data_IF_949433225781
#
_entry.id   IF_949433225781
#
_cell.length_a   1.000
_cell.length_b   1.000
_cell.length_c   1.000
_cell.angle_alpha   90.00
_cell.angle_beta   90.00
_cell.angle_gamma   90.00
#
_symmetry.space_group_name_H-M   'P 1'
#
loop_
_entity.id
_entity.type
_entity.pdbx_description
1 polymer ?
#
# COMPACT_ATOMS: atom_id res chain seq x y z
N UNK A 1 28.84 2.11 15.99
CA UNK A 1 27.76 1.19 14.90
C UNK A 1 28.02 0.00 14.54
N UNK A 2 27.56 -0.86 14.20
CA UNK A 2 27.66 -2.05 13.25
C UNK A 2 28.00 -2.41 11.53
N UNK A 3 29.33 -2.57 11.41
CA UNK A 3 29.41 -1.79 10.10
C UNK A 3 28.36 -3.02 9.21
N UNK A 4 27.72 -2.09 7.85
CA UNK A 4 27.09 -2.41 7.05
C UNK A 4 27.60 -3.58 6.05
N UNK A 5 26.79 -4.07 5.24
CA UNK A 5 27.52 -5.33 4.03
C UNK A 5 28.01 -4.03 3.00
N UNK A 6 28.79 -4.58 2.53
CA UNK A 6 28.98 -3.64 1.19
C UNK A 6 28.48 -3.81 0.00
N UNK A 7 27.91 -2.98 -0.68
CA UNK A 7 27.39 -2.46 -2.01
C UNK A 7 27.58 -3.08 -3.10
N UNK A 8 28.85 -3.10 -3.70
CA UNK A 8 30.00 -3.75 -4.21
C UNK A 8 29.60 -5.40 -3.93
N UNK A 9 29.77 -5.82 -2.64
CA UNK A 9 29.74 -7.05 -2.19
C UNK A 9 28.07 -8.57 -2.52
N UNK A 10 26.70 -7.48 -2.75
CA UNK A 10 25.89 -8.06 -2.97
C UNK A 10 26.04 -8.83 -4.04
N UNK A 11 25.47 -9.82 -3.88
CA UNK A 11 25.51 -10.31 -5.08
C UNK A 11 24.10 -10.58 -6.61
N UNK A 12 24.42 -10.13 -7.53
CA UNK A 12 23.58 -10.40 -8.39
C UNK A 12 22.65 -8.84 -8.28
N UNK A 13 21.54 -8.56 -8.71
CA UNK A 13 20.78 -7.53 -8.66
C UNK A 13 21.15 -6.71 -9.67
N UNK A 14 21.78 -6.34 -10.62
CA UNK A 14 22.70 -5.40 -11.72
C UNK A 14 21.44 -4.25 -11.77
N UNK A 15 20.39 -4.41 -12.18
CA UNK A 15 19.44 -3.62 -12.34
C UNK A 15 18.78 -2.81 -11.12
N UNK A 16 18.74 -3.36 -10.27
CA UNK A 16 18.82 -2.13 -8.87
C UNK A 16 19.87 -1.40 -8.80
N UNK A 17 20.89 -1.99 -8.78
CA UNK A 17 22.56 -1.48 -7.95
C UNK A 17 22.80 -0.16 -9.57
N UNK A 18 22.73 -0.68 -10.76
CA UNK A 18 22.57 0.76 -11.90
C UNK A 18 21.55 1.64 -11.12
N UNK A 19 20.49 1.08 -11.18
CA UNK A 19 19.19 2.06 -10.60
C UNK A 19 19.52 3.07 -9.92
N UNK A 20 20.21 2.73 -8.56
CA UNK A 20 20.92 3.34 -7.60
C UNK A 20 21.85 4.21 -7.63
N UNK A 21 23.04 3.70 -8.58
CA UNK A 21 23.87 4.49 -9.09
C UNK A 21 23.51 5.38 -10.05
N UNK A 22 22.54 5.31 -10.99
CA UNK A 22 22.29 6.55 -11.49
C UNK A 22 21.75 7.39 -10.92
N UNK A 23 20.87 7.91 -9.68
CA UNK A 23 20.40 8.28 -8.77
C UNK A 23 21.31 8.70 -7.82
N UNK A 24 22.15 8.26 -7.69
CA UNK A 24 23.48 8.76 -7.33
C UNK A 24 24.28 10.06 -8.13
N UNK A 25 24.19 9.66 -9.09
CA UNK A 25 24.68 10.67 -9.78
C UNK A 25 23.74 12.00 -10.76
N UNK A 26 22.13 11.20 -10.69
CA UNK A 26 21.21 12.52 -11.07
C UNK A 26 19.84 11.93 -9.98
N UNK A 27 20.18 12.86 -8.59
CA UNK A 27 18.69 12.82 -8.27
C UNK A 27 17.80 12.86 -8.78
N UNK A 28 17.42 14.04 -9.50
CA UNK A 28 16.31 14.66 -10.53
C UNK A 28 16.32 13.50 -11.02
N UNK A 29 16.24 12.33 -10.88
CA UNK A 29 15.35 11.11 -12.25
C UNK A 29 14.25 11.24 -11.50
N UNK A 30 13.92 11.31 -9.68
CA UNK A 30 12.85 11.08 -9.03
C UNK A 30 12.64 9.62 -8.58
N UNK A 31 13.54 9.45 -8.01
CA UNK A 31 13.98 8.24 -6.98
C UNK A 31 13.35 6.83 -7.78
N UNK A 32 13.52 5.42 -7.14
CA UNK A 32 13.11 4.10 -7.27
C UNK A 32 12.18 3.31 -6.46
N UNK A 33 11.29 3.00 -7.32
CA UNK A 33 10.71 1.86 -6.70
C UNK A 33 11.32 0.34 -6.79
N UNK A 34 11.88 -0.48 -5.51
CA UNK A 34 11.91 -1.95 -6.10
C UNK A 34 10.73 -2.77 -5.56
N UNK A 35 10.01 -3.59 -6.50
CA UNK A 35 9.62 -4.44 -6.58
C UNK A 35 10.31 -5.46 -6.14
N UNK A 36 9.70 -6.22 -5.17
CA UNK A 36 10.27 -7.69 -5.39
C UNK A 36 9.64 -8.57 -3.86
N UNK A 37 10.04 -10.03 -3.72
CA UNK A 37 9.51 -10.70 -2.43
C UNK A 37 10.71 -9.97 -0.92
N UNK A 38 10.28 -10.53 0.24
CA UNK A 38 11.12 -10.59 1.19
C UNK A 38 11.82 -11.67 0.74
N UNK A 39 13.17 -10.97 1.81
CA UNK A 39 14.51 -11.39 1.97
C UNK A 39 15.74 -11.31 0.24
N UNK A 40 15.13 -10.25 -0.72
CA UNK A 40 15.98 -10.18 -1.91
C UNK A 40 17.18 -8.89 -1.40
N UNK A 41 17.02 -8.46 -0.05
CA UNK A 41 18.63 -7.84 0.06
C UNK A 41 18.49 -6.01 -0.12
N UNK A 42 16.73 -5.77 -0.15
CA UNK A 42 16.34 -4.47 -0.42
C UNK A 42 17.19 -3.57 0.57
N UNK A 43 16.86 -3.88 1.32
CA UNK A 43 17.16 -2.54 2.91
C UNK A 43 18.62 -2.58 2.90
N UNK A 44 19.11 -4.05 2.43
CA UNK A 44 20.69 -4.01 2.45
C UNK A 44 21.43 -3.34 1.46
N UNK A 45 21.09 -3.31 0.47
CA UNK A 45 21.81 -1.93 -0.87
C UNK A 45 21.32 -0.85 -0.39
N UNK A 46 19.90 -0.17 0.24
CA UNK A 46 19.58 0.95 1.01
C UNK A 46 20.96 1.39 1.75
N UNK A 47 21.41 0.82 3.01
CA UNK A 47 22.09 0.46 3.61
C UNK A 47 23.49 0.93 3.25
N UNK A 48 23.53 0.07 2.65
CA UNK A 48 25.51 -0.44 1.81
C UNK A 48 25.62 0.54 0.74
N UNK A 49 24.60 1.48 0.28
CA UNK A 49 24.68 2.95 -0.96
C UNK A 49 25.05 3.87 0.58
N UNK A 50 24.16 3.99 1.19
CA UNK A 50 24.38 5.29 2.36
C UNK A 50 25.50 5.30 3.14
N UNK A 51 25.92 4.27 2.75
CA UNK A 51 27.88 4.56 3.81
C UNK A 51 28.61 4.60 3.04
N UNK A 52 28.16 4.73 1.22
CA UNK A 52 29.20 5.17 0.40
C UNK A 52 29.80 6.46 0.55
N UNK A 53 30.70 6.95 0.89
CA UNK A 53 31.00 8.71 0.89
C UNK A 53 30.68 9.46 -0.36
N UNK A 54 29.49 9.17 -1.03
CA UNK A 54 28.81 9.56 -2.20
C UNK A 54 28.45 10.99 -1.93
N UNK A 55 28.75 12.41 -2.57
CA UNK A 55 28.28 13.49 -2.46
C UNK A 55 26.62 13.48 -2.42
N UNK A 56 25.92 13.99 -1.37
CA UNK A 56 23.93 14.28 -1.55
C UNK A 56 23.52 12.77 -0.57
N UNK A 57 24.02 11.80 -0.32
CA UNK A 57 23.96 10.35 0.22
C UNK A 57 24.49 10.12 1.49
N UNK A 58 24.67 11.18 2.31
CA UNK A 58 25.68 11.09 3.51
C UNK A 58 24.85 10.29 4.78
N UNK A 59 23.64 10.37 4.63
CA UNK A 59 22.30 9.77 5.69
C UNK A 59 21.19 9.21 4.83
N UNK A 60 21.20 7.62 5.65
CA UNK A 60 20.07 6.98 5.58
C UNK A 60 18.85 7.33 6.76
N UNK A 61 17.60 7.81 6.35
CA UNK A 61 16.38 8.03 6.65
C UNK A 61 15.64 6.95 6.93
N UNK A 62 15.20 6.10 7.33
CA UNK A 62 14.10 4.86 7.33
C UNK A 62 13.06 5.47 8.06
N UNK A 63 11.63 5.36 7.02
CA UNK A 63 10.23 5.71 7.06
C UNK A 63 10.02 4.50 7.66
N UNK A 64 9.21 4.96 9.13
CA UNK A 64 8.36 3.85 9.64
C UNK A 64 6.66 3.11 8.90
N UNK A 65 6.21 3.06 9.08
CA UNK A 65 4.79 2.23 8.44
C UNK A 65 3.91 3.05 9.06
N UNK A 66 4.06 3.39 10.42
CA UNK A 66 2.97 3.45 11.25
C UNK A 66 3.15 5.38 11.58
N UNK A 67 4.53 6.08 10.44
CA UNK A 67 4.55 7.43 10.54
C UNK A 67 3.62 8.23 10.65
N UNK A 68 3.27 9.39 11.23
CA UNK A 68 2.45 10.31 10.53
C UNK A 68 3.09 11.39 10.34
N UNK A 69 1.77 11.96 9.40
CA UNK A 69 2.61 13.19 8.49
C UNK A 69 3.23 14.26 9.73
N UNK A 70 2.55 14.86 10.24
CA UNK A 70 3.89 15.48 11.26
C UNK A 70 5.01 14.77 11.72
N UNK A 71 5.05 13.99 11.57
CA UNK A 71 6.98 12.65 12.00
C UNK A 71 7.45 12.78 10.52
N UNK A 72 6.84 13.16 9.19
CA UNK A 72 7.27 12.98 7.95
C UNK A 72 7.45 14.87 7.95
N UNK A 73 7.16 15.17 8.28
CA UNK A 73 6.95 16.93 7.46
C UNK A 73 7.69 17.60 8.63
N UNK A 74 6.95 17.13 9.62
CA UNK A 74 7.93 17.99 11.09
C UNK A 74 6.87 19.55 11.59
N UNK A 75 6.42 19.53 12.83
CA UNK A 75 5.24 20.27 13.46
C UNK A 75 6.00 21.93 13.46
N UNK A 76 5.06 22.84 13.57
CA UNK A 76 5.50 23.74 14.69
C UNK A 76 4.65 24.35 15.90
N UNK A 77 5.50 24.29 16.70
CA UNK A 77 5.06 24.77 17.99
C UNK A 77 4.67 26.19 18.00
N UNK A 78 3.06 25.97 18.77
CA UNK A 78 2.95 27.50 18.52
C UNK A 78 2.67 27.95 19.75
N UNK A 79 2.85 27.43 21.00
CA UNK A 79 3.08 27.30 22.29
C UNK A 79 4.12 28.65 22.35
N UNK A 80 5.54 27.86 21.79
CA UNK A 80 6.56 29.38 22.34
C UNK A 80 6.32 30.26 21.03
N UNK A 81 5.62 30.53 20.39
CA UNK A 81 5.36 31.35 18.96
C UNK A 81 4.48 32.44 19.92
N UNK A 82 3.58 31.89 20.68
CA UNK A 82 2.77 33.21 21.60
C UNK A 82 3.50 33.85 22.95
N UNK A 83 4.61 33.20 23.11
CA UNK A 83 5.69 33.54 24.13
C UNK A 83 6.69 34.26 23.84
N UNK A 84 7.36 34.25 23.16
CA UNK A 84 8.65 33.98 22.65
C UNK A 84 8.77 34.94 20.83
N UNK A 85 7.05 35.23 20.25
CA UNK A 85 7.21 35.71 18.84
C UNK A 85 7.81 34.92 17.94
N UNK A 86 8.74 34.03 18.24
CA UNK A 86 8.94 32.99 17.28
C UNK A 86 8.73 31.47 17.18
N UNK A 87 8.09 31.11 15.96
CA UNK A 87 7.80 29.53 15.59
C UNK A 87 8.76 28.76 15.44
N UNK A 88 8.72 28.04 16.89
CA UNK A 88 9.84 26.71 16.95
C UNK A 88 9.61 25.61 16.39
N UNK A 89 10.55 25.45 14.95
CA UNK A 89 9.74 24.52 14.00
C UNK A 89 10.52 22.89 14.54
N UNK A 90 9.86 22.01 14.57
CA UNK A 90 10.10 20.39 15.07
C UNK A 90 10.60 19.90 14.05
N UNK A 91 11.78 19.52 13.85
CA UNK A 91 12.43 18.69 12.24
C UNK A 91 11.46 17.52 12.40
N UNK A 92 10.83 16.88 11.27
CA UNK A 92 10.27 15.79 10.56
C UNK A 92 11.29 15.01 10.31
N UNK A 93 11.17 13.99 9.22
CA UNK A 93 11.74 13.15 8.78
C UNK A 93 12.45 13.73 7.67
N UNK A 94 11.74 14.08 6.83
CA UNK A 94 12.36 14.96 5.43
C UNK A 94 13.44 15.75 6.26
N UNK A 95 13.42 16.60 7.07
CA UNK A 95 14.56 17.57 7.53
C UNK A 95 15.32 16.64 8.00
N UNK A 96 15.27 15.46 8.49
CA UNK A 96 16.93 14.49 8.85
C UNK A 96 17.07 14.03 7.27
N UNK A 97 16.70 13.81 6.25
CA UNK A 97 16.24 13.07 5.21
C UNK A 97 17.49 14.27 4.15
N UNK A 98 17.58 15.16 4.42
CA UNK A 98 18.49 16.07 3.60
C UNK A 98 19.58 16.06 3.61
N UNK A 99 20.30 15.73 2.34
CA UNK A 99 20.71 15.34 1.40
C UNK A 99 21.33 13.83 1.76
N UNK A 100 20.50 13.45 1.90
CA UNK A 100 20.45 11.67 2.52
C UNK A 100 19.56 11.11 1.28
N UNK A 101 19.60 9.76 1.36
CA UNK A 101 18.55 8.63 1.72
C UNK A 101 17.57 8.43 2.31
N UNK A 102 16.32 8.88 1.54
CA UNK A 102 15.33 8.07 2.69
C UNK A 102 14.15 7.07 1.58
N UNK A 103 14.69 5.85 3.01
CA UNK A 103 14.19 4.55 2.64
C UNK A 103 12.93 4.68 3.07
N UNK A 104 11.87 4.14 2.04
CA UNK A 104 10.32 3.90 2.20
C UNK A 104 10.33 2.46 2.35
N UNK A 105 9.87 1.81 3.49
CA UNK A 105 10.18 0.31 3.44
C UNK A 105 7.83 -0.07 2.56
N UNK A 106 7.74 -1.04 2.02
CA UNK A 106 6.71 -1.36 1.40
C UNK A 106 5.67 0.07 1.25
N UNK A 107 5.66 0.99 0.41
CA UNK A 107 5.38 2.13 0.15
C UNK A 107 4.16 2.05 0.18
N UNK A 108 3.11 0.73 -0.41
CA UNK A 108 2.25 0.06 -0.61
C UNK A 108 1.21 -0.18 0.88
N UNK A 109 1.61 0.38 1.92
CA UNK A 109 0.94 0.47 3.08
C UNK A 109 1.01 1.37 3.60
N UNK A 110 1.47 2.83 3.29
CA UNK A 110 1.29 4.20 3.42
C UNK A 110 -0.03 4.51 3.04
N UNK A 111 -0.20 5.61 3.40
CA UNK A 111 -1.43 6.04 2.83
C UNK A 111 -1.20 7.28 1.94
N UNK A 112 -1.59 6.66 0.99
CA UNK A 112 -1.79 7.54 0.11
C UNK A 112 -1.04 9.25 -0.02
N UNK A 113 -1.86 10.21 1.06
CA UNK A 113 -1.22 11.59 1.55
C UNK A 113 -0.14 11.66 1.23
N UNK A 114 0.47 10.94 1.92
CA UNK A 114 1.74 10.66 2.73
C UNK A 114 2.44 10.36 1.37
N UNK A 115 2.46 9.22 0.73
CA UNK A 115 3.21 8.75 -0.51
C UNK A 115 3.10 9.95 -1.74
N UNK A 116 2.27 10.55 -1.64
CA UNK A 116 2.42 12.06 -2.43
C UNK A 116 3.21 12.88 -2.07
N UNK A 117 3.21 13.20 -0.95
CA UNK A 117 3.79 14.37 -0.16
C UNK A 117 5.06 14.08 -0.31
N UNK A 118 5.59 12.67 0.21
CA UNK A 118 7.45 12.25 -0.45
C UNK A 118 7.58 12.56 -1.90
N UNK A 119 6.49 11.99 -2.61
CA UNK A 119 6.98 11.93 -4.10
C UNK A 119 7.12 13.44 -4.72
N UNK A 120 6.30 14.33 -4.24
CA UNK A 120 6.51 15.86 -4.38
C UNK A 120 7.58 16.85 -3.62
N UNK A 121 7.76 16.39 -2.52
CA UNK A 121 8.93 16.77 -2.20
C UNK A 121 10.29 16.05 -2.81
N UNK A 122 10.29 15.00 -2.92
CA UNK A 122 11.83 13.99 -3.68
C UNK A 122 11.61 15.06 -5.02
N UNK A 123 10.66 15.33 -5.63
CA UNK A 123 10.56 16.27 -6.86
C UNK A 123 10.92 18.01 -6.80
N UNK A 124 11.04 18.25 -5.94
CA UNK A 124 10.96 19.47 -5.60
C UNK A 124 12.08 19.91 -5.25
N UNK A 125 12.32 18.80 -3.78
CA UNK A 125 13.48 19.51 -3.24
C UNK A 125 13.51 20.06 -1.69
N UNK A 126 12.23 20.69 -1.73
CA UNK A 126 11.81 21.79 -0.71
C UNK A 126 10.54 20.83 -0.17
N UNK A 127 10.89 20.54 1.34
CA UNK A 127 9.32 20.29 2.16
C UNK A 127 8.92 21.64 2.55
N UNK A 128 7.23 21.98 2.47
CA UNK A 128 6.21 23.29 3.07
C UNK A 128 5.25 22.75 3.94
N UNK A 129 5.01 23.00 5.09
CA UNK A 129 4.37 23.01 5.76
C UNK A 129 3.55 24.04 6.72
N UNK A 130 2.44 23.67 6.19
CA UNK A 130 0.96 25.01 6.61
C UNK A 130 0.22 24.10 7.43
N UNK A 131 0.62 25.18 8.63
CA UNK A 131 -0.18 24.68 10.12
C UNK A 131 -0.93 26.17 10.59
N UNK A 132 -2.39 26.62 11.00
CA UNK A 132 -2.48 27.60 11.45
C UNK A 132 -2.59 28.78 11.03
N UNK A 133 -2.44 28.71 9.89
CA UNK A 133 -2.07 30.26 8.89
C UNK A 133 -0.77 30.45 8.79
N UNK A 134 0.15 29.43 9.77
CA UNK A 134 1.49 30.08 9.05
C UNK A 134 1.91 28.92 8.57
N UNK A 135 3.20 29.31 7.47
CA UNK A 135 3.72 28.54 6.50
C UNK A 135 5.15 28.73 6.62
N UNK A 136 5.73 27.50 7.19
CA UNK A 136 7.13 27.76 7.30
C UNK A 136 7.75 26.57 6.10
N UNK A 137 9.11 26.87 5.37
CA UNK A 137 9.54 25.97 4.15
C UNK A 137 10.73 25.82 4.74
N UNK A 138 11.73 24.34 4.74
CA UNK A 138 12.83 24.10 4.27
C UNK A 138 13.18 23.22 3.13
N UNK A 139 14.80 22.78 2.89
CA UNK A 139 15.25 22.93 1.85
C UNK A 139 15.24 20.60 2.43
N UNK A 140 14.83 20.11 1.39
CA UNK A 140 14.59 18.67 1.75
C UNK A 140 15.26 17.87 0.63
N UNK A 141 15.98 17.94 -0.31
CA UNK A 141 16.79 17.47 -1.15
C UNK A 141 17.27 16.23 -0.53
N UNK A 142 16.73 14.64 -1.06
CA UNK A 142 16.83 13.50 -0.36
C UNK A 142 16.60 12.70 -2.28
N UNK A 143 17.06 11.43 -2.02
CA UNK A 143 17.61 10.21 -3.01
C UNK A 143 16.08 9.43 -2.64
N UNK A 144 14.74 9.19 -2.99
CA UNK A 144 13.81 8.26 -2.40
C UNK A 144 14.24 6.82 -2.83
N UNK A 145 14.34 6.05 -1.99
CA UNK A 145 14.30 4.59 -2.38
C UNK A 145 13.02 4.14 -1.91
N UNK A 146 11.86 3.59 -2.70
CA UNK A 146 10.65 2.85 -2.24
C UNK A 146 11.11 1.48 -2.47
N UNK A 147 10.28 0.81 -1.22
CA UNK A 147 10.04 -0.87 -1.77
C UNK A 147 9.01 -1.64 -1.49
N UNK A 148 8.22 -2.16 -2.17
CA UNK A 148 7.08 -2.66 -2.60
C UNK A 148 6.86 -4.48 -2.20
N UNK A 149 6.22 -4.83 -1.83
CA UNK A 149 5.75 -6.80 -1.88
C UNK A 149 4.61 -6.61 -2.86
N UNK A 150 4.54 -6.96 -3.87
CA UNK A 150 3.19 -7.00 -5.07
C UNK A 150 2.18 -8.15 -4.02
N UNK A 151 2.58 -9.24 -3.32
CA UNK A 151 1.91 -9.29 -2.70
C UNK A 151 0.94 -8.53 -1.17
N UNK A 152 1.10 -7.75 -1.41
CA UNK A 152 0.54 -7.31 0.33
C UNK A 152 -0.46 -6.06 -0.43
N UNK A 153 -0.44 -5.78 -2.00
CA UNK A 153 -1.16 -4.93 -2.84
C UNK A 153 -0.45 -3.51 -3.82
N UNK A 154 -1.13 -3.33 -4.10
CA UNK A 154 -0.52 -2.62 -5.55
C UNK A 154 -0.48 -1.16 -5.11
N UNK A 155 0.62 -0.16 -5.86
CA UNK A 155 0.56 0.82 -5.58
C UNK A 155 -0.53 1.30 -6.77
N UNK A 156 -1.11 2.48 -6.53
CA UNK A 156 -2.09 3.27 -7.81
C UNK A 156 -1.40 3.72 -8.95
N UNK A 157 -1.47 3.87 -10.17
CA UNK A 157 -0.87 4.01 -11.08
C UNK A 157 -0.72 5.37 -11.24
N UNK A 158 -1.08 6.33 -10.26
CA UNK A 158 -0.84 7.78 -10.88
C UNK A 158 0.51 7.84 -9.45
N UNK A 159 0.47 7.21 -9.01
CA UNK A 159 1.59 7.28 -7.48
C UNK A 159 3.57 6.65 -8.19
N UNK A 160 3.08 5.35 -8.68
CA UNK A 160 3.43 4.58 -10.01
C UNK A 160 4.37 5.53 -10.71
N UNK A 161 3.67 5.91 -11.46
CA UNK A 161 4.42 7.17 -12.41
C UNK A 161 5.49 8.15 -12.24
N UNK A 162 5.10 8.48 -10.67
CA UNK A 162 6.02 9.50 -9.99
C UNK A 162 7.20 9.20 -9.87
N UNK A 163 7.41 7.68 -9.82
CA UNK A 163 8.55 6.84 -9.63
C UNK A 163 9.75 7.60 -10.75
N UNK A 164 10.92 7.68 -10.71
CA UNK A 164 11.74 7.70 -11.73
C UNK A 164 12.06 6.38 -12.51
N UNK A 165 12.40 5.42 -11.50
CA UNK A 165 12.68 3.94 -12.13
C UNK A 165 11.83 3.04 -10.88
N UNK A 166 11.53 1.72 -11.41
CA UNK A 166 11.04 1.00 -11.37
C UNK A 166 11.60 -0.29 -11.66
N UNK A 167 12.39 -1.02 -10.82
CA UNK A 167 12.91 -2.74 -10.57
C UNK A 167 11.81 -3.71 -9.80
N UNK A 168 11.32 -4.73 -11.04
CA UNK A 168 11.19 -5.66 -10.39
C UNK A 168 11.87 -7.25 -10.18
N UNK A 169 12.50 -7.49 -8.73
CA UNK A 169 13.10 -8.42 -8.64
C UNK A 169 12.49 -9.49 -8.45
N UNK A 170 12.85 -10.19 -9.85
CA UNK A 170 12.49 -11.59 -9.67
C UNK A 170 13.12 -12.75 -9.19
N UNK A 171 12.82 -13.72 -7.69
CA UNK A 171 13.63 -13.98 -6.54
C UNK A 171 14.30 -15.59 -7.62
N UNK A 172 14.21 -15.07 -8.42
CA UNK A 172 15.03 -16.75 -9.40
C UNK A 172 16.56 -16.58 -9.37
N UNK A 173 16.98 -17.08 -7.78
CA UNK A 173 18.21 -17.19 -7.79
C UNK A 173 18.46 -18.33 -8.03
N UNK A 174 19.77 -18.60 -9.31
CA UNK A 174 20.91 -19.97 -8.98
C UNK A 174 20.91 -20.67 -7.99
N UNK A 175 20.98 -21.84 -8.06
CA UNK A 175 21.53 -22.43 -6.82
C UNK A 175 23.08 -22.03 -6.37
N UNK A 176 23.96 -22.06 -7.35
CA UNK A 176 25.38 -21.06 -7.16
C UNK A 176 25.24 -20.25 -6.94
N UNK A 177 24.52 -18.97 -6.67
CA UNK A 177 24.36 -17.67 -6.49
C UNK A 177 23.81 -17.47 -4.99
N UNK A 178 22.69 -18.71 -5.02
CA UNK A 178 22.36 -18.92 -3.83
C UNK A 178 23.32 -19.00 -2.15
N UNK A 179 24.21 -20.26 -2.67
CA UNK A 179 25.14 -20.04 -1.96
C UNK A 179 26.07 -19.38 -1.97
N UNK A 180 26.76 -18.26 -3.13
CA UNK A 180 27.44 -17.66 -2.73
C UNK A 180 26.93 -16.29 -1.81
N UNK A 181 25.69 -15.78 -2.01
CA UNK A 181 24.97 -15.13 -0.99
C UNK A 181 24.95 -15.42 0.40
N UNK A 182 24.58 -16.88 0.79
CA UNK A 182 25.00 -17.01 2.00
C UNK A 182 26.78 -17.64 2.49
N UNK A 183 27.29 -17.93 1.87
CA UNK A 183 28.48 -17.79 2.15
C UNK A 183 29.44 -16.42 2.10
N UNK A 184 28.91 -15.37 1.27
CA UNK A 184 29.44 -14.19 1.67
C UNK A 184 28.63 -13.60 2.64
N UNK A 185 27.55 -13.96 3.23
CA UNK A 185 26.56 -13.17 4.26
C UNK A 185 27.27 -13.99 6.09
N UNK A 186 28.01 -15.20 5.93
CA UNK A 186 28.19 -15.76 6.89
C UNK A 186 30.02 -15.24 6.99
N UNK A 187 30.19 -14.64 5.82
CA UNK A 187 31.69 -14.57 5.72
C UNK A 187 31.82 -13.35 6.61
N UNK A 188 30.94 -12.48 6.14
CA UNK A 188 30.56 -10.66 6.47
C UNK A 188 30.34 -11.58 8.61
N UNK A 189 28.99 -11.83 8.79
CA UNK A 189 29.22 -12.03 10.18
C UNK A 189 30.11 -13.12 10.58
N UNK A 190 30.69 -13.51 11.16
CA UNK A 190 31.65 -14.03 11.16
C UNK A 190 33.36 -13.48 11.42
N UNK A 191 33.67 -12.27 10.38
CA UNK A 191 34.46 -11.49 10.53
C UNK A 191 34.44 -10.21 9.49
N UNK A 192 33.38 -9.18 10.32
CA UNK A 192 32.86 -7.98 9.41
C UNK A 192 33.99 -7.02 9.01
N UNK A 193 34.92 -7.04 9.68
CA UNK A 193 36.11 -5.95 9.32
C UNK A 193 37.21 -6.75 8.15
N UNK A 194 37.43 -7.93 8.21
CA UNK A 194 38.47 -8.26 7.26
C UNK A 194 37.43 -8.69 5.87
N UNK A 195 36.31 -8.69 5.83
CA UNK A 195 35.43 -9.07 5.24
C UNK A 195 35.23 -7.43 4.08
N UNK A 196 35.35 -6.84 5.03
CA UNK A 196 34.79 -5.44 4.61
C UNK A 196 36.18 -4.55 3.87
N UNK A 197 37.36 -4.76 4.43
CA UNK A 197 38.57 -4.67 3.93
C UNK A 197 39.21 -4.79 2.38
N UNK A 198 38.15 -6.84 2.25
CA UNK A 198 38.52 -7.20 0.76
C UNK A 198 37.93 -6.70 -0.21
N UNK A 199 36.65 -5.65 0.04
CA UNK A 199 35.96 -5.15 -0.64
C UNK A 199 35.53 -3.63 -1.17
N UNK A 200 36.93 -2.87 0.03
CA UNK A 200 37.12 -1.36 -0.22
C UNK A 200 37.93 -0.88 -1.17
N UNK A 201 39.04 -1.56 -2.22
CA UNK A 201 39.22 -1.53 -3.21
C UNK A 201 37.99 -1.14 -4.51
N UNK A 202 37.29 -2.30 -4.58
CA UNK A 202 35.78 -1.92 -5.11
C UNK A 202 35.03 -0.79 -5.03
N UNK A 203 34.57 -0.78 -3.56
CA UNK A 203 33.60 0.24 -3.06
C UNK A 203 34.44 2.05 -3.26
N UNK A 204 35.85 1.82 -3.41
CA UNK A 204 36.57 3.09 -3.56
C UNK A 204 36.39 3.69 -5.30
N UNK A 205 36.36 2.62 -6.02
CA UNK A 205 36.65 2.80 -7.46
C UNK A 205 34.98 3.21 -7.87
N UNK A 206 34.24 2.38 -7.40
CA UNK A 206 32.81 2.97 -7.41
C UNK A 206 32.70 4.09 -6.78
N UNK A 207 32.82 4.66 -5.89
CA UNK A 207 32.73 6.20 -5.53
C UNK A 207 33.38 6.71 -6.76
N UNK A 208 34.84 6.74 -6.96
CA UNK A 208 35.30 7.31 -7.68
C UNK A 208 34.19 7.71 -8.96
N UNK A 209 34.05 6.34 -9.08
CA UNK A 209 33.38 6.69 -10.70
C UNK A 209 31.80 6.92 -10.86
N UNK A 210 31.43 7.41 -9.74
CA UNK A 210 30.11 7.90 -8.89
C UNK A 210 30.34 9.51 -9.27
N UNK A 211 31.45 9.88 -8.86
CA UNK A 211 32.32 11.68 -8.67
C UNK A 211 32.40 12.03 -10.04
N UNK A 212 32.95 10.99 -10.86
CA UNK A 212 33.69 11.48 -12.06
C UNK A 212 32.30 11.34 -13.29
N UNK A 213 31.37 10.57 -13.06
CA UNK A 213 30.04 10.71 -13.46
C UNK A 213 29.32 12.00 -13.24
N UNK A 214 29.12 12.39 -11.58
CA UNK A 214 28.20 13.35 -11.59
C UNK A 214 29.46 15.26 -12.13
N UNK A 215 30.08 14.76 -11.90
CA UNK A 215 30.90 15.92 -12.78
C UNK A 215 31.18 15.95 -14.13
N UNK A 216 30.97 15.11 -15.13
CA UNK A 216 30.65 15.07 -16.52
C UNK A 216 28.69 15.39 -17.00
N UNK A 217 28.65 14.40 -16.24
CA UNK A 217 26.97 15.15 -16.31
C UNK A 217 26.39 16.18 -16.75
N UNK A 218 27.14 17.45 -16.66
CA UNK A 218 26.34 19.03 -16.88
C UNK A 218 26.67 18.96 -18.64
N UNK A 219 28.09 18.38 -19.02
CA UNK A 219 28.30 18.51 -20.33
C UNK A 219 28.05 17.64 -21.17
N UNK A 220 27.35 16.18 -20.86
CA UNK A 220 26.67 15.31 -21.78
C UNK A 220 25.56 15.71 -22.46
N UNK A 221 26.00 15.30 -23.93
CA UNK A 221 25.10 15.96 -24.84
C UNK A 221 24.23 14.34 -25.31
N UNK A 222 22.47 14.76 -25.68
CA UNK A 222 21.83 14.27 -26.60
C UNK A 222 21.45 14.96 -27.77
N UNK A 223 21.11 14.04 -28.97
CA UNK A 223 21.19 14.82 -30.29
C UNK A 223 19.82 14.27 -30.60
N UNK A 224 19.04 14.85 -31.67
CA UNK A 224 17.46 15.19 -31.59
C UNK A 224 17.14 13.96 -32.42
N UNK A 225 17.78 12.89 -33.04
CA UNK A 225 17.37 11.50 -33.16
C UNK A 225 17.22 10.95 -32.16
N UNK A 226 18.37 10.82 -31.37
CA UNK A 226 17.88 10.16 -29.97
C UNK A 226 17.01 10.48 -29.26
N UNK A 227 16.60 12.21 -28.88
CA UNK A 227 15.55 12.03 -28.59
C UNK A 227 14.01 11.27 -29.07
N UNK A 228 14.16 11.33 -30.40
CA UNK A 228 12.90 11.32 -31.16
C UNK A 228 12.78 9.47 -31.22
N UNK A 229 14.16 9.59 -30.75
CA UNK A 229 13.65 7.58 -30.31
C UNK A 229 13.34 7.16 -29.25
N UNK A 230 13.41 7.73 -28.16
CA UNK A 230 12.61 7.93 -27.29
C UNK A 230 11.37 8.08 -26.82
N UNK A 231 10.98 9.34 -27.80
CA UNK A 231 9.75 9.51 -27.73
C UNK A 231 9.05 8.72 -28.55
N UNK A 232 9.58 8.06 -29.56
CA UNK A 232 8.63 6.78 -30.85
C UNK A 232 8.63 5.11 -29.58
N UNK A 233 9.75 5.29 -28.74
CA UNK A 233 9.07 3.93 -28.11
C UNK A 233 8.63 4.27 -26.67
N UNK A 234 8.19 5.70 -26.10
CA UNK A 234 6.91 5.87 -25.04
C UNK A 234 5.88 5.80 -25.62
N UNK A 235 6.04 6.28 -26.93
CA UNK A 235 4.40 6.20 -27.77
C UNK A 235 4.21 4.62 -27.68
N UNK A 236 5.16 3.97 -28.16
CA UNK A 236 4.87 2.11 -28.65
C UNK A 236 4.92 1.53 -27.45
N UNK A 237 5.15 1.71 -26.09
CA UNK A 237 4.70 1.22 -24.82
C UNK A 237 3.62 2.07 -24.23
N UNK A 238 2.79 2.93 -24.87
CA UNK A 238 1.63 3.40 -24.12
C UNK A 238 1.79 4.39 -23.02
N UNK A 239 2.83 4.77 -22.91
CA UNK A 239 3.20 5.96 -22.03
C UNK A 239 2.11 7.25 -21.91
N UNK A 240 1.34 7.29 -20.67
CA UNK A 240 0.86 8.84 -20.62
C UNK A 240 1.72 9.76 -19.97
N UNK A 241 1.29 10.60 -20.46
CA UNK A 241 2.03 11.96 -20.54
C UNK A 241 3.56 12.22 -21.15
N UNK A 242 4.57 13.30 -20.53
CA UNK A 242 5.79 13.34 -21.31
C UNK A 242 7.23 12.54 -19.98
N UNK A 243 6.71 12.24 -18.81
CA UNK A 243 7.68 12.43 -17.83
C UNK A 243 8.40 10.99 -17.95
N UNK A 244 7.95 10.06 -18.34
CA UNK A 244 9.06 8.66 -19.07
C UNK A 244 9.85 9.75 -20.10
N UNK A 245 9.59 10.10 -21.12
CA UNK A 245 10.65 10.53 -21.58
C UNK A 245 11.78 11.82 -20.90
N UNK A 246 11.36 12.51 -19.90
CA UNK A 246 12.46 13.17 -19.66
C UNK A 246 13.14 12.29 -18.39
N UNK A 247 12.62 11.27 -18.03
CA UNK A 247 13.44 10.77 -17.13
C UNK A 247 14.00 9.63 -17.87
N UNK A 248 13.61 9.26 -19.16
CA UNK A 248 14.48 8.47 -19.92
C UNK A 248 15.85 8.86 -20.18
N UNK A 249 15.37 9.96 -21.03
CA UNK A 249 16.38 10.98 -21.16
C UNK A 249 17.43 11.56 -19.92
N UNK A 250 17.36 11.62 -19.00
CA UNK A 250 18.29 11.83 -17.81
C UNK A 250 18.78 10.96 -17.36
N UNK A 251 18.08 9.85 -17.69
CA UNK A 251 18.83 8.36 -17.02
C UNK A 251 19.91 7.76 -18.07
N UNK A 252 19.24 8.15 -19.75
CA UNK A 252 19.90 7.99 -20.33
C UNK A 252 21.91 8.65 -20.29
N UNK A 253 21.77 10.24 -20.11
CA UNK A 253 22.09 10.60 -19.84
C UNK A 253 23.29 10.40 -18.69
N UNK A 254 22.81 10.20 -17.59
CA UNK A 254 23.96 9.73 -16.33
C UNK A 254 24.12 8.48 -16.84
N UNK A 255 23.79 7.55 -17.22
CA UNK A 255 24.38 5.90 -17.94
C UNK A 255 25.64 6.61 -19.00
N UNK A 256 25.56 7.22 -19.83
CA UNK A 256 26.31 7.63 -21.04
C UNK A 256 27.44 8.42 -19.61
N UNK A 257 27.16 9.35 -18.53
CA UNK A 257 27.98 9.29 -17.98
C UNK A 257 28.67 8.67 -16.79
N UNK A 258 27.87 7.98 -16.95
CA UNK A 258 28.34 6.60 -16.07
C UNK A 258 29.64 5.78 -16.62
N UNK A 259 29.54 5.51 -17.99
CA UNK A 259 30.52 4.63 -18.61
C UNK A 259 31.08 6.03 -19.40
N UNK A 260 31.63 7.19 -18.67
CA UNK A 260 32.85 8.08 -18.67
C UNK A 260 32.77 9.05 -20.43
N UNK A 261 31.62 8.98 -21.04
CA UNK A 261 30.99 9.44 -22.27
C UNK A 261 30.34 11.26 -22.46
N UNK A 262 30.74 11.54 -22.65
CA UNK A 262 30.26 13.15 -23.10
C UNK A 262 28.89 13.11 -23.97
N UNK A 263 28.51 11.82 -24.97
CA UNK A 263 27.82 12.10 -25.84
C UNK A 263 26.84 10.17 -25.79
N UNK A 264 25.69 10.56 -25.55
CA UNK A 264 24.64 9.77 -25.49
C UNK A 264 24.46 8.85 -26.13
N UNK A 265 24.39 7.60 -26.32
CA UNK A 265 24.32 6.28 -27.58
C UNK A 265 22.85 5.58 -27.71
N UNK A 266 22.52 4.98 -28.42
CA UNK A 266 21.06 3.43 -28.39
C UNK A 266 21.50 3.07 -27.34
N UNK A 267 22.71 1.91 -27.37
CA UNK A 267 22.98 1.30 -26.11
C UNK A 267 22.94 2.07 -24.33
N UNK A 268 22.64 3.45 -24.16
CA UNK A 268 22.55 3.99 -23.05
C UNK A 268 21.25 4.27 -22.71
N UNK A 269 20.35 4.16 -23.95
CA UNK A 269 18.64 4.60 -23.64
C UNK A 269 18.16 2.92 -23.80
N UNK A 270 18.86 1.62 -24.39
CA UNK A 270 18.21 0.76 -24.45
C UNK A 270 18.83 -0.37 -22.67
N UNK A 271 19.80 0.45 -22.07
CA UNK A 271 20.20 0.04 -20.90
C UNK A 271 19.10 -0.17 -19.49
N UNK A 272 19.02 1.43 -20.06
CA UNK A 272 17.77 2.47 -18.83
C UNK A 272 16.46 2.07 -19.01
N UNK A 273 16.49 1.59 -20.15
CA UNK A 273 14.58 1.31 -20.90
C UNK A 273 14.11 0.62 -19.94
N UNK A 274 14.25 -0.05 -19.74
CA UNK A 274 13.47 -1.34 -18.39
C UNK A 274 12.98 -0.59 -17.03
N UNK A 275 14.27 0.48 -16.65
CA UNK A 275 14.37 0.63 -15.39
C UNK A 275 12.86 1.96 -15.34
N UNK A 276 12.74 2.60 -16.60
CA UNK A 276 12.10 3.43 -16.90
C UNK A 276 10.58 3.00 -17.41
N UNK A 277 10.21 1.79 -18.31
CA UNK A 277 9.20 1.62 -18.53
C UNK A 277 8.66 0.65 -17.65
N UNK A 278 9.35 -0.16 -16.92
CA UNK A 278 8.72 -1.01 -15.82
C UNK A 278 7.26 -1.02 -15.30
N UNK A 279 7.26 0.10 -14.65
CA UNK A 279 5.99 0.82 -13.94
C UNK A 279 5.01 1.60 -15.10
N UNK A 280 5.34 2.03 -16.22
CA UNK A 280 4.67 2.83 -17.04
C UNK A 280 3.99 2.59 -18.17
N UNK A 281 4.77 1.45 -18.14
CA UNK A 281 4.10 0.20 -19.71
C UNK A 281 2.44 0.25 -19.38
N UNK A 282 1.36 0.37 -19.85
CA UNK A 282 0.17 -0.07 -19.88
C UNK A 282 0.62 -1.37 -20.58
N UNK A 283 -0.02 -2.53 -19.53
CA UNK A 283 -0.79 -4.16 -20.21
C UNK A 283 -1.52 -3.23 -21.47
N UNK A 284 -1.76 -4.56 -22.42
CA UNK A 284 -2.47 -4.35 -23.11
C UNK A 284 -4.09 -4.49 -22.04
N UNK A 285 -5.37 -4.07 -22.52
CA UNK A 285 -6.38 -4.37 -21.43
C UNK A 285 -5.90 -5.77 -21.95
N UNK A 286 -6.01 -7.27 -20.65
CA UNK A 286 -6.40 -8.23 -20.67
C UNK A 286 -7.72 -8.56 -21.51
N UNK A 287 -8.11 -9.30 -22.63
CA UNK A 287 -9.48 -9.23 -22.91
C UNK A 287 -9.73 -9.91 -22.24
N UNK A 288 -11.22 -9.23 -21.71
CA UNK A 288 -12.40 -10.45 -21.09
C UNK A 288 -12.16 -11.76 -21.87
N UNK A 289 -12.29 -13.16 -21.36
CA UNK A 289 -12.50 -13.89 -21.46
C UNK A 289 -13.92 -14.38 -22.34
N UNK A 290 -13.60 -14.69 -23.46
CA UNK A 290 -14.77 -13.76 -24.81
C UNK A 290 -15.92 -14.50 -24.33
N UNK A 291 -16.77 -13.34 -24.66
CA UNK A 291 -18.37 -13.14 -24.28
C UNK A 291 -19.25 -14.36 -25.21
N UNK A 292 -19.02 -15.60 -24.97
CA UNK A 292 -19.77 -16.72 -26.20
C UNK A 292 -20.77 -15.58 -26.79
N UNK A 293 -21.04 -14.80 -27.58
CA UNK A 293 -22.46 -14.85 -27.88
C UNK A 293 -23.11 -16.07 -27.98
N UNK A 294 -24.21 -15.55 -27.45
CA UNK A 294 -25.83 -15.77 -27.40
C UNK A 294 -26.67 -15.86 -28.81
N UNK A 295 -25.89 -16.51 -29.98
CA UNK A 295 -27.00 -15.66 -30.90
C UNK A 295 -28.98 -15.67 -30.30
N UNK A 296 -29.13 -14.43 -30.34
CA UNK A 296 -30.80 -14.46 -30.13
C UNK A 296 -31.72 -14.38 -31.77
N UNK A 297 -31.67 -16.17 -31.60
CA UNK A 297 -33.24 -16.33 -32.24
C UNK A 297 -34.05 -16.20 -31.72
N UNK A 298 -35.24 -15.76 -32.31
CA UNK A 298 -36.68 -15.34 -31.62
C UNK A 298 -37.11 -16.91 -31.74
N UNK A 299 -37.84 -17.10 -30.91
CA UNK A 299 -38.26 -18.70 -30.69
C UNK A 299 -39.56 -18.78 -31.43
N UNK A 300 -39.84 -20.17 -31.86
CA UNK A 300 -40.88 -20.47 -32.40
C UNK A 300 -41.18 -21.80 -31.35
N UNK A 301 -42.80 -22.15 -31.41
CA UNK A 301 -43.20 -22.89 -30.24
C UNK A 301 -42.80 -24.20 -30.78
N UNK A 302 -43.07 -25.48 -29.73
CA UNK A 302 -42.56 -26.56 -30.05
C UNK A 302 -43.79 -27.27 -30.71
N UNK A 303 -43.96 -28.44 -31.74
CA UNK A 303 -44.78 -29.22 -32.41
C UNK A 303 -43.84 -30.67 -32.09
N UNK A 304 -44.46 -31.50 -31.33
CA UNK A 304 -44.43 -32.80 -31.75
C UNK A 304 -43.44 -33.54 -32.24
N UNK A 305 -42.77 -34.64 -32.55
CA UNK A 305 -43.26 -35.41 -32.33
C UNK A 305 -41.85 -36.82 -31.97
N UNK A 306 -41.48 -37.77 -31.40
CA UNK A 306 -40.54 -39.12 -31.20
C UNK A 306 -39.63 -39.30 -31.13
N UNK A 307 -39.35 -40.08 -29.84
CA UNK A 307 -38.14 -41.27 -30.05
C UNK A 307 -36.88 -40.65 -30.98
N UNK A 308 -35.43 -41.35 -29.95
CA UNK A 308 -34.93 -42.23 -29.77
C UNK A 308 -34.02 -42.30 -28.65
N UNK A 309 -33.75 -43.62 -27.90
CA UNK A 309 -32.46 -43.55 -26.73
C UNK A 309 -31.66 -43.47 -27.51
N UNK A 310 -30.20 -43.22 -26.81
CA UNK A 310 -29.48 -43.88 -26.23
C UNK A 310 -29.03 -43.34 -24.93
N UNK A 311 -28.47 -44.47 -24.05
CA UNK A 311 -27.77 -43.89 -22.78
C UNK A 311 -25.98 -43.93 -23.18
N UNK A 312 -25.36 -42.91 -22.58
CA UNK A 312 -23.95 -42.87 -22.20
C UNK A 312 -23.61 -42.27 -20.58
N UNK A 313 -23.52 -43.41 -20.26
CA UNK A 313 -22.77 -43.05 -18.60
C UNK A 313 -21.70 -42.22 -18.52
N UNK A 314 -21.55 -41.20 -17.35
CA UNK A 314 -20.84 -40.72 -16.56
C UNK A 314 -20.91 -39.57 -15.81
N UNK A 315 -20.59 -39.99 -14.85
CA UNK A 315 -20.49 -38.80 -13.97
C UNK A 315 -20.85 -38.84 -12.66
N UNK A 316 -21.49 -39.27 -12.01
CA UNK A 316 -21.28 -38.59 -10.37
C UNK A 316 -20.18 -37.80 -9.81
N UNK A 317 -20.96 -36.27 -9.53
CA UNK A 317 -20.15 -35.55 -8.56
C UNK A 317 -19.82 -34.30 -8.70
N UNK A 318 -19.73 -33.26 -9.77
CA UNK A 318 -20.02 -32.27 -9.68
C UNK A 318 -21.31 -31.16 -10.27
N UNK A 319 -21.82 -30.74 -9.57
CA UNK A 319 -23.03 -29.54 -9.71
C UNK A 319 -22.04 -28.52 -9.54
N UNK A 320 -22.49 -27.27 -10.91
CA UNK A 320 -21.40 -26.49 -10.52
C UNK A 320 -22.38 -25.10 -9.92
N UNK A 321 -21.35 -24.63 -9.34
CA UNK A 321 -22.55 -23.25 -8.73
C UNK A 321 -23.41 -22.67 -9.47
N UNK A 322 -24.70 -22.52 -9.21
CA UNK A 322 -25.65 -21.98 -10.13
C UNK A 322 -25.67 -20.31 -9.08
N UNK A 323 -25.18 -18.99 -9.93
CA UNK A 323 -25.08 -18.19 -9.58
C UNK A 323 -27.22 -17.48 -9.71
N UNK A 324 -27.39 -17.56 -8.83
CA UNK A 324 -28.68 -16.38 -8.12
C UNK A 324 -28.17 -14.79 -7.85
N UNK A 325 -29.48 -14.38 -9.16
CA UNK A 325 -29.90 -13.01 -8.73
C UNK A 325 -29.98 -12.56 -7.43
N UNK A 326 -29.34 -11.63 -6.64
CA UNK A 326 -29.66 -10.95 -5.19
C UNK A 326 -31.21 -9.87 -5.52
N UNK A 327 -32.28 -9.89 -4.84
CA UNK A 327 -33.18 -9.46 -5.11
C UNK A 327 -32.54 -8.14 -4.13
N UNK A 328 -33.80 -7.37 -4.79
CA UNK A 328 -33.77 -5.65 -4.28
C UNK A 328 -33.54 -5.40 -2.97
N UNK A 329 -32.21 -4.78 -2.24
CA UNK A 329 -32.27 -4.11 -0.92
C UNK A 329 -33.75 -4.13 -0.52
N UNK A 330 -33.76 -3.80 0.49
CA UNK A 330 -35.28 -3.65 1.50
C UNK A 330 -34.34 -3.06 2.94
N UNK A 331 -35.12 -1.88 2.59
CA UNK A 331 -34.68 -0.95 4.41
C UNK A 331 -36.14 -1.95 5.19
N UNK A 332 -35.37 -2.09 6.10
CA UNK A 332 -36.65 -2.61 7.59
C UNK A 332 -36.73 -1.95 8.51
N UNK A 333 -37.92 -1.69 8.87
CA UNK A 333 -37.94 -0.28 9.85
C UNK A 333 -38.09 -1.35 11.38
N UNK A 334 -36.67 -1.44 12.20
CA UNK A 334 -36.84 -1.75 13.12
C UNK A 334 -37.98 -1.16 14.34
N UNK A 335 -39.00 -2.13 14.10
CA UNK A 335 -39.77 -1.57 15.74
C UNK A 335 -38.95 -1.54 16.94
N UNK A 336 -38.42 -0.71 17.48
CA UNK A 336 -37.82 -0.61 18.59
C UNK A 336 -38.56 -0.47 19.51
N UNK A 337 -39.99 -0.83 19.35
CA UNK A 337 -41.15 -1.30 20.58
C UNK A 337 -40.73 -2.60 21.55
N UNK A 338 -40.51 -3.49 20.87
CA UNK A 338 -40.10 -5.08 21.26
C UNK A 338 -38.73 -5.44 22.20
N UNK A 339 -39.44 -4.67 23.29
CA UNK A 339 -37.95 -5.16 24.02
C UNK A 339 -38.06 -6.49 25.05
N UNK A 340 -37.68 -7.62 24.07
CA UNK A 340 -38.12 -9.25 24.48
C UNK A 340 -36.83 -8.92 25.78
N UNK A 341 -36.84 -9.72 26.93
CA UNK A 341 -36.00 -9.71 28.10
C UNK A 341 -35.73 -11.12 27.64
N UNK A 342 -34.14 -10.91 27.72
CA UNK A 342 -33.90 -12.57 27.69
C UNK A 342 -33.93 -13.45 29.08
N UNK A 343 -33.99 -12.79 29.93
CA UNK A 343 -34.33 -13.34 31.38
C UNK A 343 -35.51 -14.74 31.10
N UNK A 344 -36.30 -14.13 30.41
CA UNK A 344 -37.54 -15.31 30.33
C UNK A 344 -37.55 -16.11 29.43
N UNK A 345 -36.64 -16.72 28.67
CA UNK A 345 -35.69 -17.40 27.96
C UNK A 345 -35.04 -18.46 28.63
N UNK A 346 -33.78 -18.15 29.37
CA UNK A 346 -33.18 -18.38 30.04
C UNK A 346 -33.35 -19.77 30.98
N UNK A 347 -34.11 -19.81 31.88
CA UNK A 347 -35.04 -20.72 32.67
C UNK A 347 -35.33 -21.87 31.79
N UNK A 348 -35.58 -22.44 30.58
CA UNK A 348 -35.46 -23.04 29.24
C UNK A 348 -34.91 -23.91 28.41
N UNK A 349 -33.78 -23.14 29.06
CA UNK A 349 -32.48 -23.70 28.26
C UNK A 349 -31.82 -24.64 29.16
N UNK A 350 -32.00 -26.22 28.95
CA UNK A 350 -31.35 -27.26 29.67
C UNK A 350 -30.31 -27.59 28.97
N UNK A 351 -29.30 -27.23 29.01
CA UNK A 351 -27.70 -27.61 28.65
C UNK A 351 -26.45 -27.07 30.06
N UNK A 352 -25.75 -27.79 30.24
CA UNK A 352 -24.57 -27.09 30.63
C UNK A 352 -23.61 -26.37 30.44
N UNK A 353 -24.07 -24.84 30.42
CA UNK A 353 -22.81 -23.98 29.52
C UNK A 353 -22.59 -23.30 30.94
N UNK A 354 -21.09 -22.74 31.09
CA UNK A 354 -20.48 -22.44 32.12
C UNK A 354 -20.69 -20.80 31.94
N UNK A 355 -22.29 -20.23 32.78
CA UNK A 355 -21.56 -18.79 32.94
C UNK A 355 -20.84 -18.09 33.44
N UNK A 356 -19.95 -17.08 32.70
CA UNK A 356 -18.77 -16.59 33.27
C UNK A 356 -19.85 -15.62 33.54
N UNK A 357 -19.83 -14.78 34.97
CA UNK A 357 -20.51 -13.85 35.83
C UNK A 357 -19.51 -12.54 35.11
N UNK A 358 -19.22 -11.72 34.13
CA UNK A 358 -18.45 -10.96 34.01
C UNK A 358 -19.22 -9.45 34.90
N UNK A 359 -18.80 -9.13 35.48
CA UNK A 359 -19.68 -8.06 36.44
C UNK A 359 -19.12 -6.81 35.62
N UNK A 360 -20.16 -6.49 34.81
CA UNK A 360 -20.27 -5.11 34.51
C UNK A 360 -20.03 -3.86 35.20
N UNK A 361 -18.96 -3.43 34.27
CA UNK A 361 -19.07 -2.00 35.05
C UNK A 361 -19.83 -0.39 35.41
N UNK A 362 -20.52 -0.65 35.96
CA UNK A 362 -21.69 -0.03 36.05
C UNK A 362 -20.44 1.51 35.59
N UNK A 363 -21.09 2.02 34.35
CA UNK A 363 -20.34 3.54 33.43
C UNK A 363 -20.90 4.48 34.15
N UNK A 364 -20.04 5.20 34.93
CA UNK A 364 -20.13 6.86 35.41
C UNK A 364 -20.21 7.21 33.92
N UNK A 365 -21.31 8.04 33.47
CA UNK A 365 -21.35 8.80 32.15
C UNK A 365 -20.58 10.03 31.30
N UNK A 366 -19.72 10.04 32.37
CA UNK A 366 -18.66 11.40 32.20
C UNK A 366 -17.17 10.99 32.85
N UNK A 367 -16.27 11.04 31.32
CA UNK A 367 -14.98 11.06 31.70
C UNK A 367 -14.21 12.11 32.59
N UNK A 368 -13.09 11.89 33.26
CA UNK A 368 -12.59 12.79 33.91
C UNK A 368 -11.93 13.94 33.17
N UNK A 369 -11.81 13.81 31.97
CA UNK A 369 -11.04 14.94 30.92
C UNK A 369 -12.56 16.28 30.69
N UNK A 370 -11.96 17.28 30.83
CA UNK A 370 -12.57 18.45 30.91
C UNK A 370 -13.31 18.80 29.00
N UNK A 371 -14.14 19.49 28.99
CA UNK A 371 -14.40 19.85 27.70
C UNK A 371 -14.62 21.05 27.77
N UNK A 372 -12.90 21.84 27.53
CA UNK A 372 -13.13 23.00 27.50
C UNK A 372 -13.77 23.99 26.80
N UNK A 373 -14.14 23.75 25.61
CA UNK A 373 -15.20 24.50 24.82
C UNK A 373 -16.59 24.25 25.15
N UNK A 374 -17.16 23.32 25.75
CA UNK A 374 -18.28 23.55 26.20
C UNK A 374 -18.18 23.96 27.33
N UNK A 375 -17.59 24.04 28.34
CA UNK A 375 -17.26 24.92 29.76
C UNK A 375 -17.22 26.40 29.97
N UNK A 376 -16.18 26.83 28.30
CA UNK A 376 -15.78 28.48 28.33
C UNK A 376 -17.69 28.75 27.49
N UNK A 377 -18.36 28.02 26.77
CA UNK A 377 -19.43 28.42 26.50
C UNK A 377 -21.03 28.81 27.29
N UNK A 378 -20.63 27.59 28.67
CA UNK A 378 -21.38 27.56 29.53
C UNK A 378 -21.11 29.09 30.53
N UNK A 379 -20.62 29.22 30.68
CA UNK A 379 -19.64 30.25 31.66
C UNK A 379 -19.30 31.59 30.96
N UNK A 380 -20.45 32.05 30.20
CA UNK A 380 -20.82 33.26 29.46
C UNK A 380 -21.26 34.45 30.80
N UNK A 381 -19.87 35.18 31.49
CA UNK A 381 -20.25 36.24 32.69
C UNK A 381 -20.09 35.58 33.97
N UNK A 382 -19.92 34.31 34.86
CA UNK A 382 -19.49 34.23 35.60
C UNK A 382 -18.58 32.97 35.71
N UNK A 383 -18.10 32.55 36.69
CA UNK A 383 -17.03 31.64 37.32
C UNK A 383 -17.25 30.04 36.46
N UNK A 384 -16.27 29.95 35.46
CA UNK A 384 -16.65 28.78 34.66
C UNK A 384 -17.23 27.39 35.17
N UNK A 385 -18.44 27.20 34.73
CA UNK A 385 -18.59 25.81 34.97
C UNK A 385 -17.98 24.71 34.25
N UNK A 386 -16.90 23.94 34.97
CA UNK A 386 -16.60 22.70 34.42
C UNK A 386 -17.59 21.55 33.80
N UNK A 387 -17.60 21.34 32.74
CA UNK A 387 -18.56 20.76 31.84
C UNK A 387 -17.45 19.28 31.27
N UNK A 388 -18.09 17.98 31.87
CA UNK A 388 -16.85 17.35 31.38
C UNK A 388 -17.09 16.27 30.16
N UNK A 389 -16.29 15.70 29.34
CA UNK A 389 -16.75 15.07 28.15
C UNK A 389 -17.41 13.76 28.85
N UNK A 390 -18.20 12.81 28.07
CA UNK A 390 -19.16 12.00 28.49
C UNK A 390 -17.90 11.28 27.34
N UNK A 391 -17.95 9.83 28.10
CA UNK A 391 -17.27 8.75 27.64
C UNK A 391 -18.44 7.88 26.50
N UNK A 392 -17.11 8.51 25.30
CA UNK A 392 -18.18 7.30 24.68
C UNK A 392 -18.15 6.04 24.59
N UNK A 393 -19.00 5.73 25.62
CA UNK A 393 -19.52 4.13 25.73
C UNK A 393 -20.51 4.29 24.51
N UNK A 394 -20.03 3.79 23.62
CA UNK A 394 -20.27 2.70 22.15
C UNK A 394 -20.82 1.88 23.14
N UNK A 395 -22.23 1.28 23.54
CA UNK A 395 -22.70 0.09 23.77
C UNK A 395 -22.39 -0.43 22.29
N UNK A 396 -21.60 -1.67 22.21
CA UNK A 396 -21.39 -2.20 20.89
C UNK A 396 -22.75 -3.29 20.90
N UNK A 397 -23.42 -2.57 19.99
CA UNK A 397 -24.65 -3.00 19.07
C UNK A 397 -24.10 -4.01 18.54
N UNK A 398 -24.53 -5.69 19.14
CA UNK A 398 -24.25 -6.54 18.18
C UNK A 398 -25.68 -6.85 17.27
N UNK A 399 -25.63 -7.22 15.68
CA UNK A 399 -26.51 -7.82 14.89
C UNK A 399 -26.00 -8.90 14.46
N UNK A 400 -27.26 -9.99 15.29
CA UNK A 400 -26.64 -11.32 15.26
C UNK A 400 -27.71 -11.81 14.24
N UNK A 401 -27.30 -12.13 13.20
CA UNK A 401 -28.22 -12.65 12.60
C UNK A 401 -28.42 -14.34 11.83
N UNK A 402 -29.60 -14.85 12.16
CA UNK A 402 -29.62 -16.26 12.14
C UNK A 402 -29.95 -16.70 10.69
N UNK A 403 -29.24 -17.33 9.77
CA UNK A 403 -30.50 -17.48 8.29
C UNK A 403 -30.52 -19.38 8.54
N UNK A 404 -31.56 -19.52 8.04
CA UNK A 404 -31.84 -21.01 7.55
C UNK A 404 -31.40 -21.35 6.52
N UNK A 405 -30.54 -22.37 5.91
CA UNK A 405 -30.02 -22.78 5.26
C UNK A 405 -30.69 -24.46 4.95
N UNK A 406 -31.52 -24.81 5.39
CA UNK A 406 -32.29 -26.11 4.94
C UNK A 406 -32.97 -26.18 3.68
N UNK A 407 -32.83 -27.60 3.17
CA UNK A 407 -33.51 -28.05 1.98
C UNK A 407 -34.94 -27.36 1.49
N UNK A 408 -35.79 -27.22 2.65
CA UNK A 408 -36.85 -26.86 2.48
C UNK A 408 -36.69 -25.38 2.00
N UNK A 409 -36.24 -24.78 2.40
CA UNK A 409 -35.43 -23.07 1.76
C UNK A 409 -35.04 -22.91 0.64
N UNK A 410 -34.78 -24.21 0.12
CA UNK A 410 -34.34 -23.67 -1.23
C UNK A 410 -35.13 -23.78 -2.40
N UNK A 411 -36.51 -24.32 -1.89
CA UNK A 411 -37.67 -24.56 -3.50
C UNK A 411 -38.39 -23.06 -3.09
N UNK A 412 -37.74 -22.03 -4.05
CA UNK A 412 -38.52 -20.64 -3.51
C UNK A 412 -37.82 -19.24 -3.25
N UNK A 413 -38.16 -18.08 -3.87
CA UNK A 413 -37.52 -16.68 -3.68
C UNK A 413 -37.33 -16.51 -2.27
N UNK A 414 -37.45 -17.46 -1.22
CA UNK A 414 -37.03 -16.90 0.08
C UNK A 414 -35.60 -17.05 0.09
N UNK A 415 -34.38 -17.25 -0.09
CA UNK A 415 -33.34 -17.11 0.20
C UNK A 415 -32.78 -15.97 -1.04
N UNK A 416 -33.19 -15.33 -1.40
CA UNK A 416 -33.20 -13.92 -2.65
C UNK A 416 -33.63 -12.38 -1.58
N UNK A 417 -34.77 -13.34 -1.24
CA UNK A 417 -35.29 -12.16 -0.29
C UNK A 417 -34.62 -11.89 1.62
N UNK A 418 -33.69 -13.36 1.51
CA UNK A 418 -33.01 -13.31 2.88
C UNK A 418 -31.78 -12.34 2.48
N UNK A 419 -31.83 -13.05 1.16
CA UNK A 419 -29.61 -11.90 1.31
C UNK A 419 -30.72 -10.97 0.79
N UNK A 420 -31.20 -10.14 0.55
CA UNK A 420 -31.55 -8.44 0.35
C UNK A 420 -32.06 -7.83 1.79
N UNK A 421 -32.26 -8.83 2.66
CA UNK A 421 -32.62 -8.30 3.76
C UNK A 421 -31.10 -8.38 4.92
N UNK A 422 -30.79 -9.53 4.86
CA UNK A 422 -28.76 -8.92 5.20
C UNK A 422 -28.17 -8.02 4.55
N UNK A 423 -28.45 -7.83 3.80
CA UNK A 423 -27.66 -6.91 3.27
C UNK A 423 -28.26 -5.43 3.18
N UNK A 424 -29.74 -5.18 3.41
CA UNK A 424 -29.78 -4.37 4.09
C UNK A 424 -29.77 -3.50 5.48
N UNK A 425 -29.99 -4.74 6.49
CA UNK A 425 -29.50 -4.66 7.95
C UNK A 425 -27.90 -4.37 7.80
N UNK A 426 -26.87 -4.99 7.02
CA UNK A 426 -25.53 -5.18 6.99
C UNK A 426 -25.09 -3.07 6.59
N UNK A 427 -25.86 -2.37 5.54
CA UNK A 427 -25.70 -1.47 5.31
C UNK A 427 -26.17 -0.62 6.33
N UNK A 428 -27.38 -0.35 7.51
CA UNK A 428 -27.56 -0.05 8.49
C UNK A 428 -26.77 0.09 10.02
N UNK A 429 -26.00 -1.32 9.88
CA UNK A 429 -25.45 -1.25 10.99
C UNK A 429 -23.79 -0.47 10.59
N UNK A 430 -23.86 -0.87 9.39
CA UNK A 430 -22.45 0.24 8.71
C UNK A 430 -22.19 1.43 8.94
N UNK A 431 -23.37 2.17 8.49
CA UNK A 431 -23.14 3.60 8.64
C UNK A 431 -23.03 4.06 10.05
N UNK A 432 -23.94 2.80 11.21
CA UNK A 432 -23.93 3.53 12.28
C UNK A 432 -22.63 2.70 13.08
N UNK A 433 -21.65 2.40 12.14
CA UNK A 433 -20.20 1.55 12.95
C UNK A 433 -20.64 0.79 13.86
N UNK A 434 -21.47 -0.32 13.80
CA UNK A 434 -22.07 -1.16 14.64
C UNK A 434 -21.38 -2.52 13.87
N UNK A 435 -21.59 -3.71 15.14
CA UNK A 435 -21.05 -5.05 15.08
C UNK A 435 -22.16 -5.81 14.40
N UNK A 436 -21.28 -6.52 13.39
CA UNK A 436 -22.61 -8.24 12.52
C UNK A 436 -21.73 -8.89 13.02
N UNK A 437 -22.51 -10.17 13.27
CA UNK A 437 -22.14 -11.69 13.00
C UNK A 437 -23.56 -12.21 12.24
N UNK A 438 -23.30 -13.03 10.97
CA UNK A 438 -24.57 -14.04 10.54
C UNK A 438 -24.02 -15.34 10.14
N UNK A 439 -24.89 -16.21 11.04
CA UNK A 439 -24.88 -17.39 11.12
C UNK A 439 -25.92 -18.28 10.32
N UNK A 440 -25.52 -19.25 9.24
CA UNK A 440 -26.42 -20.34 9.07
C UNK A 440 -26.29 -21.51 9.63
N UNK A 441 -27.65 -21.56 9.21
CA UNK A 441 -27.42 -23.19 10.36
C UNK A 441 -28.74 -23.91 9.71
N UNK A 442 -28.64 -25.28 9.29
CA UNK A 442 -29.20 -25.98 8.87
C UNK A 442 -28.44 -27.39 8.59
N UNK A 443 -29.01 -28.62 8.96
CA UNK A 443 -28.43 -30.29 8.68
C UNK A 443 -27.94 -29.98 10.16
N UNK A 444 -28.24 -30.42 11.03
CA UNK A 444 -28.10 -29.87 12.41
C UNK A 444 -26.69 -29.39 12.54
N UNK A 445 -26.50 -28.47 11.52
CA UNK A 445 -25.09 -27.80 11.62
C UNK A 445 -25.05 -26.51 11.99
N UNK A 446 -24.79 -25.39 12.59
CA UNK A 446 -24.50 -24.08 12.40
C UNK A 446 -22.89 -23.62 12.08
N UNK A 447 -23.24 -23.05 11.12
CA UNK A 447 -21.92 -22.39 10.23
C UNK A 447 -21.76 -21.06 10.17
N UNK A 448 -21.07 -20.28 10.83
CA UNK A 448 -20.62 -19.11 10.23
C UNK A 448 -20.60 -18.32 9.01
N UNK A 449 -21.55 -17.95 8.28
CA UNK A 449 -21.38 -17.05 7.32
C UNK A 449 -20.66 -15.68 6.85
N UNK A 450 -20.51 -15.15 8.11
CA UNK A 450 -19.88 -13.94 8.53
C UNK A 450 -19.43 -14.15 9.92
N UNK A 451 -17.71 -14.18 9.86
CA UNK A 451 -17.27 -13.92 10.88
C UNK A 451 -17.72 -12.61 11.87
N UNK A 452 -17.65 -12.62 13.66
CA UNK A 452 -18.08 -11.50 13.86
C UNK A 452 -16.67 -10.52 13.72
N UNK A 453 -17.25 -9.21 13.33
CA UNK A 453 -17.08 -8.04 13.19
C UNK A 453 -17.35 -6.60 13.20
N UNK A 454 -16.83 -5.50 12.45
CA UNK A 454 -17.70 -4.30 11.70
C UNK A 454 -18.57 -4.71 10.86
N UNK A 455 -19.60 -4.18 10.65
CA UNK A 455 -20.50 -4.44 9.83
C UNK A 455 -19.54 -4.02 8.53
N UNK A 456 -19.95 -4.80 7.29
CA UNK A 456 -18.66 -4.62 5.72
C UNK A 456 -19.62 -3.60 4.90
N UNK A 457 -18.77 -2.77 4.22
CA UNK A 457 -19.64 -2.25 3.30
C UNK A 457 -20.45 -2.68 2.28
N UNK A 458 -20.01 -3.72 1.78
CA UNK A 458 -21.15 -4.70 0.67
C UNK A 458 -20.71 -5.95 1.47
N UNK A 459 -21.89 -6.48 1.53
CA UNK A 459 -21.53 -8.23 1.29
C UNK A 459 -21.35 -8.94 0.02
N UNK A 460 -20.66 -9.80 0.56
CA UNK A 460 -19.83 -10.20 -0.47
C UNK A 460 -21.47 -11.47 -1.13
N UNK A 461 -22.02 -11.45 -2.19
CA UNK A 461 -23.54 -12.50 -2.69
C UNK A 461 -22.76 -13.93 -2.67
#
# INVERSE_FOLDING_TARGET
MKPNFPFTAVVGQGQVKLALTLLAIDPVIGGVLVSGPRGSAKSTLARSLADLPIKGLKKLVTLPLGSTEEMVTGTLDLQQALGEQQVAFAPGLLSKAHQGLLYVDEVNLLPDSLVDLLLDVAASGINRIERDGISHEHAAEFVLMGTMNPDEGELRPQLLDRFGFGVALANHYSAQERVEIVRRRQAFDNDAEAFIANYTEQQTQLVADIHQAQALLPSVTINDELRLAIAEACVAAQVDGVRGDLVWLRAACAHAAWQQRSEVTLDDINAVAELVLMHRRQQPPQSPPPTSHFDNSPAQQPSSDKNNQTLSDNDWGQMQPETQLTGQARSIEVNTKTHYSFKDYASKLTSQGTLSHGKGRSTSRWSQRINWFASFIAGRGKQPELRYRRQRGADPTLHLVLLDTSASTLSGQGQSQAKGLVEGIGQQAYLARQQMLVLGFGNDKVEPLMAWGRAPKTMRS
#
